data_IF_294124059186
#
_entry.id   IF_294124059186
#
_cell.length_a   1.000
_cell.length_b   1.000
_cell.length_c   1.000
_cell.angle_alpha   90.00
_cell.angle_beta   90.00
_cell.angle_gamma   90.00
#
_symmetry.space_group_name_H-M   'P 1'
#
loop_
_entity.id
_entity.type
_entity.pdbx_description
1 polymer ?
#
# COMPACT_ATOMS: atom_id res chain seq x y z
N UNK A 1 -24.39 -79.92 34.58
CA UNK A 1 -24.42 -79.53 33.54
C UNK A 1 -24.94 -78.22 33.80
N UNK A 2 -24.11 -77.13 33.71
CA UNK A 2 -24.60 -76.01 33.97
C UNK A 2 -23.74 -74.47 33.04
N UNK A 3 -23.34 -75.23 31.53
CA UNK A 3 -22.36 -74.16 30.40
C UNK A 3 -22.95 -73.91 29.60
N UNK A 4 -24.45 -74.36 29.17
CA UNK A 4 -25.68 -73.97 28.01
C UNK A 4 -25.78 -72.48 28.24
N UNK A 5 -26.03 -71.92 29.36
CA UNK A 5 -26.54 -70.44 29.45
C UNK A 5 -26.04 -69.64 29.61
N UNK A 6 -24.11 -69.47 29.39
CA UNK A 6 -23.53 -68.30 29.76
C UNK A 6 -23.12 -67.98 27.62
N UNK A 7 -23.15 -68.88 27.12
CA UNK A 7 -22.72 -68.78 25.24
C UNK A 7 -24.40 -68.13 24.80
N UNK A 8 -25.57 -68.15 25.50
CA UNK A 8 -26.95 -67.21 25.12
C UNK A 8 -26.54 -66.01 25.82
N UNK A 9 -25.89 -65.79 26.62
CA UNK A 9 -25.89 -63.91 27.13
C UNK A 9 -25.10 -63.67 26.31
N UNK A 10 -24.32 -64.19 26.07
CA UNK A 10 -22.72 -63.28 25.19
C UNK A 10 -23.10 -62.78 23.68
N UNK A 11 -24.24 -63.89 23.13
CA UNK A 11 -24.53 -64.25 22.15
C UNK A 11 -25.88 -62.88 21.62
N UNK A 12 -26.77 -63.05 22.94
CA UNK A 12 -27.22 -61.80 22.63
C UNK A 12 -26.71 -60.42 22.87
N UNK A 13 -26.09 -60.26 23.81
CA UNK A 13 -25.24 -59.27 24.13
C UNK A 13 -24.43 -58.55 22.29
N UNK A 14 -23.53 -59.52 21.68
CA UNK A 14 -23.33 -59.31 20.60
C UNK A 14 -23.77 -58.64 19.49
N UNK A 15 -24.88 -59.72 19.75
CA UNK A 15 -26.20 -58.82 18.15
C UNK A 15 -27.20 -57.64 19.27
N UNK A 16 -26.96 -57.18 20.07
CA UNK A 16 -27.22 -56.12 20.58
C UNK A 16 -26.65 -55.00 20.26
N UNK A 17 -25.03 -55.44 20.29
CA UNK A 17 -23.97 -54.50 20.20
C UNK A 17 -24.22 -53.67 18.36
N UNK A 18 -24.22 -54.78 17.58
CA UNK A 18 -24.27 -54.96 16.00
C UNK A 18 -25.48 -54.20 15.36
N UNK A 19 -26.69 -53.67 16.14
CA UNK A 19 -27.74 -53.44 15.63
C UNK A 19 -27.71 -51.49 16.08
N UNK A 20 -26.66 -51.40 16.83
CA UNK A 20 -26.15 -49.93 17.25
C UNK A 20 -25.13 -49.18 16.40
N UNK A 21 -24.57 -49.99 15.35
CA UNK A 21 -24.49 -49.21 14.12
C UNK A 21 -24.78 -48.53 13.55
N UNK A 22 -25.35 -47.27 13.54
CA UNK A 22 -25.64 -45.99 12.78
C UNK A 22 -24.33 -45.91 12.22
N UNK A 23 -24.92 -45.73 10.88
CA UNK A 23 -23.77 -44.99 9.63
C UNK A 23 -24.24 -44.09 9.95
N UNK A 24 -23.23 -43.19 11.04
CA UNK A 24 -23.11 -41.77 10.34
C UNK A 24 -23.30 -40.87 9.11
N UNK A 25 -24.34 -40.98 9.03
CA UNK A 25 -24.10 -40.16 7.49
C UNK A 25 -24.28 -38.55 7.50
N UNK A 26 -22.70 -38.27 7.78
CA UNK A 26 -22.47 -36.47 7.71
C UNK A 26 -22.59 -36.22 6.23
N UNK A 27 -23.51 -35.95 6.04
CA UNK A 27 -23.96 -35.73 4.47
C UNK A 27 -23.25 -33.72 4.77
N UNK A 28 -22.94 -33.39 4.03
CA UNK A 28 -22.84 -31.72 3.93
C UNK A 28 -24.01 -31.30 3.24
N UNK A 29 -25.12 -30.79 4.01
CA UNK A 29 -26.25 -30.00 3.83
C UNK A 29 -26.06 -28.75 3.80
N UNK A 30 -26.33 -28.09 2.61
CA UNK A 30 -26.42 -26.56 2.28
C UNK A 30 -27.14 -26.42 3.48
N UNK A 31 -26.62 -25.37 4.61
CA UNK A 31 -27.08 -24.61 5.41
C UNK A 31 -28.71 -23.58 5.17
N UNK A 32 -29.50 -24.00 5.16
CA UNK A 32 -30.55 -22.86 5.05
C UNK A 32 -30.61 -21.33 5.23
N UNK A 33 -30.67 -20.28 5.26
CA UNK A 33 -30.47 -18.64 5.37
C UNK A 33 -30.88 -18.98 7.06
N UNK A 34 -32.13 -19.76 7.66
CA UNK A 34 -32.30 -19.70 8.73
C UNK A 34 -31.74 -20.06 9.74
N UNK A 35 -30.89 -21.28 9.24
CA UNK A 35 -30.02 -21.51 10.13
C UNK A 35 -28.40 -20.75 10.24
N UNK A 36 -28.57 -20.12 9.35
CA UNK A 36 -27.26 -19.29 9.45
C UNK A 36 -27.50 -17.97 10.21
N UNK A 37 -29.12 -17.58 10.19
CA UNK A 37 -29.25 -16.89 11.40
C UNK A 37 -28.99 -17.18 13.24
N UNK A 38 -28.94 -18.50 12.90
CA UNK A 38 -28.40 -18.66 14.50
C UNK A 38 -26.77 -19.10 14.44
N UNK A 39 -26.40 -18.85 13.18
CA UNK A 39 -24.64 -18.83 13.38
C UNK A 39 -24.68 -17.28 13.37
N UNK A 40 -24.67 -16.55 14.71
CA UNK A 40 -24.00 -15.59 15.03
C UNK A 40 -22.24 -15.60 15.01
N UNK A 41 -22.10 -15.27 13.61
CA UNK A 41 -20.43 -14.83 13.23
C UNK A 41 -20.07 -13.52 14.00
N UNK A 42 -19.22 -13.82 14.72
CA UNK A 42 -18.93 -12.14 16.12
C UNK A 42 -18.22 -11.79 15.30
N UNK A 43 -18.52 -11.31 13.59
CA UNK A 43 -17.66 -10.23 13.91
C UNK A 43 -17.36 -8.83 14.84
N UNK A 44 -16.62 -9.10 14.96
CA UNK A 44 -16.35 -8.22 16.36
C UNK A 44 -15.76 -6.69 15.65
N UNK A 45 -17.03 -6.07 15.42
CA UNK A 45 -16.56 -4.31 15.05
C UNK A 45 -16.33 -3.53 16.29
N UNK A 46 -14.73 -2.97 16.54
CA UNK A 46 -14.77 -2.48 17.59
C UNK A 46 -14.76 -1.71 17.38
N UNK A 47 -15.23 -0.21 18.23
CA UNK A 47 -15.56 1.07 18.46
C UNK A 47 -14.38 1.54 18.59
N UNK A 48 -14.11 2.47 18.52
CA UNK A 48 -12.91 3.58 19.11
C UNK A 48 -13.31 4.76 19.22
N UNK A 49 -12.69 5.53 20.56
CA UNK A 49 -12.78 7.14 20.13
C UNK A 49 -11.59 7.83 20.70
N UNK A 50 -11.48 9.01 19.98
CA UNK A 50 -10.03 9.86 20.41
C UNK A 50 -10.38 11.33 20.33
N UNK A 51 -9.92 12.39 20.68
CA UNK A 51 -10.33 13.31 20.34
C UNK A 51 -8.93 14.13 19.71
N UNK A 52 -8.92 15.15 19.14
CA UNK A 52 -7.62 16.01 19.28
C UNK A 52 -8.02 17.63 18.72
N UNK A 53 -7.24 18.85 19.71
CA UNK A 53 -7.44 20.24 19.46
C UNK A 53 -8.93 19.97 18.92
N UNK A 54 -10.36 20.35 19.47
CA UNK A 54 -11.41 19.91 19.25
C UNK A 54 -12.23 19.41 18.34
N UNK A 55 -11.67 18.46 18.41
CA UNK A 55 -12.17 17.55 16.61
C UNK A 55 -12.20 16.34 17.74
N UNK A 56 -13.37 15.37 17.81
CA UNK A 56 -13.41 14.30 18.05
C UNK A 56 -13.56 13.04 16.76
N UNK A 57 -13.10 11.78 17.43
CA UNK A 57 -13.03 10.83 16.42
C UNK A 57 -13.34 9.41 16.84
N UNK A 58 -14.13 8.82 15.75
CA UNK A 58 -15.29 7.63 16.36
C UNK A 58 -14.83 6.92 14.94
N UNK A 59 -13.98 5.78 15.50
CA UNK A 59 -13.30 4.45 14.31
C UNK A 59 -14.26 3.66 14.48
N UNK A 60 -14.23 3.13 13.54
CA UNK A 60 -15.03 1.35 13.38
C UNK A 60 -14.29 0.76 12.78
N UNK A 61 -13.06 -0.48 13.55
CA UNK A 61 -12.34 -1.25 12.70
C UNK A 61 -13.42 -2.41 12.75
N UNK A 62 -13.02 -3.29 11.78
CA UNK A 62 -13.75 -4.54 11.23
C UNK A 62 -13.21 -5.68 11.17
N UNK A 63 -11.99 -5.81 11.89
CA UNK A 63 -10.98 -6.71 12.95
C UNK A 63 -11.49 -7.94 11.94
N UNK A 64 -10.96 -7.91 10.36
CA UNK A 64 -10.81 -8.91 9.52
C UNK A 64 -9.80 -8.65 8.86
N UNK A 65 -9.48 -9.59 7.80
CA UNK A 65 -8.30 -9.95 6.51
C UNK A 65 -9.05 -9.93 5.43
N UNK A 66 -8.40 -9.26 4.07
CA UNK A 66 -9.49 -8.86 3.09
C UNK A 66 -8.21 -9.09 2.09
N UNK A 67 -8.66 -10.40 1.12
CA UNK A 67 -7.79 -10.49 -0.09
C UNK A 67 -8.52 -9.92 -0.84
N UNK A 68 -8.36 -9.12 -1.53
CA UNK A 68 -9.32 -7.98 -2.87
C UNK A 68 -8.13 -8.19 -4.42
N UNK A 69 -9.29 -8.27 -5.29
CA UNK A 69 -9.15 -8.03 -6.69
C UNK A 69 -10.32 -6.54 -6.94
N UNK A 70 -9.99 -5.78 -7.18
CA UNK A 70 -10.36 -4.56 -7.53
C UNK A 70 -9.96 -3.94 -8.89
N UNK A 71 -11.24 -3.53 -9.59
CA UNK A 71 -11.07 -2.58 -10.59
C UNK A 71 -11.37 -1.74 -10.67
N UNK A 72 -11.32 -0.22 -10.69
CA UNK A 72 -12.45 0.78 -11.02
C UNK A 72 -11.56 1.68 -12.40
N UNK A 73 -12.68 1.97 -12.93
CA UNK A 73 -12.21 2.63 -14.70
C UNK A 73 -11.64 3.81 -14.58
N UNK A 74 -12.24 4.52 -13.58
CA UNK A 74 -12.09 5.95 -12.38
C UNK A 74 -11.98 5.93 -11.43
N UNK A 75 -10.75 6.08 -10.63
CA UNK A 75 -11.01 6.96 -8.83
C UNK A 75 -10.97 8.34 -9.24
N UNK A 76 -11.86 9.14 -8.87
CA UNK A 76 -11.76 10.37 -8.95
C UNK A 76 -12.20 11.41 -7.69
N UNK A 77 -11.44 11.88 -7.03
CA UNK A 77 -11.60 12.44 -5.37
C UNK A 77 -11.33 13.97 -5.37
N UNK A 78 -12.66 15.00 -4.74
CA UNK A 78 -11.96 16.24 -4.57
C UNK A 78 -12.31 17.47 -6.02
N UNK A 79 -12.41 16.90 -6.05
CA UNK A 79 -12.84 17.93 -7.59
C UNK A 79 -13.48 19.12 -7.00
N UNK A 80 -12.87 20.46 -7.28
CA UNK A 80 -13.51 21.63 -6.63
C UNK A 80 -12.55 22.35 -7.59
N UNK A 81 -12.64 23.56 -7.80
CA UNK A 81 -12.01 25.16 -7.53
C UNK A 81 -10.99 25.44 -6.32
N UNK A 82 -9.78 25.58 -6.56
CA UNK A 82 -8.75 25.40 -5.84
C UNK A 82 -7.80 26.69 -6.31
N UNK A 83 -7.65 27.36 -5.82
CA UNK A 83 -6.63 28.98 -5.99
C UNK A 83 -4.94 28.41 -6.19
N UNK A 84 -4.75 28.15 -7.63
CA UNK A 84 -3.07 28.06 -7.52
C UNK A 84 -3.49 26.66 -8.12
N UNK A 85 -4.60 25.89 -8.51
CA UNK A 85 -4.64 24.75 -9.12
C UNK A 85 -5.37 24.83 -10.47
N UNK A 86 -5.48 24.05 -11.46
CA UNK A 86 -5.99 23.80 -12.80
C UNK A 86 -7.14 23.85 -12.89
N UNK A 87 -8.29 24.70 -13.45
CA UNK A 87 -9.66 24.41 -13.06
C UNK A 87 -10.21 23.16 -13.61
N UNK A 88 -11.14 22.29 -12.68
CA UNK A 88 -11.61 20.83 -12.98
C UNK A 88 -10.42 20.19 -12.60
N UNK A 89 -9.54 20.43 -12.06
CA UNK A 89 -8.84 19.31 -11.43
C UNK A 89 -8.90 19.16 -10.30
N UNK A 90 -8.90 17.61 -9.39
CA UNK A 90 -9.21 16.66 -8.78
C UNK A 90 -8.17 16.20 -7.94
N UNK A 91 -7.94 16.18 -6.88
CA UNK A 91 -7.44 16.27 -5.76
C UNK A 91 -6.60 14.43 -5.53
N UNK A 92 -7.59 13.14 -5.88
CA UNK A 92 -6.97 12.41 -6.31
C UNK A 92 -7.59 11.86 -8.00
N UNK A 93 -6.79 11.43 -8.49
CA UNK A 93 -7.64 11.38 -9.98
C UNK A 93 -6.82 10.35 -10.47
N UNK A 94 -6.93 9.06 -10.48
CA UNK A 94 -6.31 7.69 -11.10
C UNK A 94 -7.34 7.35 -12.12
N UNK A 95 -6.97 6.94 -13.35
CA UNK A 95 -7.78 5.74 -14.42
C UNK A 95 -7.28 4.80 -14.19
N UNK A 96 -8.09 3.73 -14.69
CA UNK A 96 -7.87 2.13 -14.35
C UNK A 96 -7.82 1.78 -13.06
N UNK A 97 -7.75 2.47 -12.00
CA UNK A 97 -6.86 2.19 -11.07
C UNK A 97 -7.77 0.56 -10.31
N UNK A 98 -6.87 0.07 -10.04
CA UNK A 98 -6.85 -1.63 -9.37
C UNK A 98 -6.18 -1.70 -8.46
N UNK A 99 -6.38 -2.99 -7.91
CA UNK A 99 -5.61 -3.85 -6.58
C UNK A 99 -5.53 -5.07 -6.84
N UNK A 100 -4.23 -5.09 -7.31
CA UNK A 100 -4.23 -6.84 -7.12
C UNK A 100 -3.67 -7.18 -8.56
N UNK A 101 -3.31 -8.45 -9.02
CA UNK A 101 -2.88 -8.41 -10.19
C UNK A 101 -3.52 -10.08 -10.89
N UNK A 102 -3.50 -9.78 -11.88
CA UNK A 102 -3.74 -11.42 -12.80
C UNK A 102 -2.39 -11.91 -13.38
N UNK A 103 -2.00 -13.09 -13.12
CA UNK A 103 -0.99 -13.68 -14.14
C UNK A 103 -1.80 -14.05 -15.52
N UNK A 104 -0.05 -14.70 -16.30
CA UNK A 104 -0.80 -15.50 -17.77
C UNK A 104 -1.74 -16.39 -17.78
N UNK A 105 -1.81 -17.15 -16.69
CA UNK A 105 -2.74 -18.51 -16.21
C UNK A 105 -4.06 -18.37 -15.53
N UNK A 106 -4.85 -16.68 -15.59
CA UNK A 106 -5.60 -15.99 -14.38
C UNK A 106 -5.51 -16.47 -13.18
N UNK A 107 -3.69 -16.52 -12.76
CA UNK A 107 -3.90 -16.53 -11.39
C UNK A 107 -3.97 -15.42 -10.53
N UNK A 108 -4.73 -15.32 -10.06
CA UNK A 108 -5.08 -13.73 -9.13
C UNK A 108 -3.80 -13.44 -7.85
N UNK A 109 -3.00 -12.72 -7.78
CA UNK A 109 -2.36 -11.84 -7.10
C UNK A 109 -3.07 -10.79 -6.17
N UNK A 110 -3.97 -11.39 -5.42
CA UNK A 110 -4.62 -10.48 -4.50
C UNK A 110 -4.23 -9.33 -3.85
N UNK A 111 -4.61 -8.23 -3.64
CA UNK A 111 -3.91 -7.16 -2.74
C UNK A 111 -4.69 -7.56 -1.45
N UNK A 112 -3.53 -8.23 -0.26
CA UNK A 112 -4.00 -7.75 1.06
C UNK A 112 -4.66 -7.10 1.61
N UNK A 113 -4.84 -6.97 2.85
CA UNK A 113 -5.71 -5.37 3.41
C UNK A 113 -5.67 -6.59 5.07
N UNK A 114 -5.01 -6.32 6.24
CA UNK A 114 -5.34 -6.47 7.55
C UNK A 114 -5.85 -5.06 8.15
N UNK A 115 -6.55 -5.51 9.06
CA UNK A 115 -7.61 -4.69 9.85
C UNK A 115 -8.10 -2.88 8.99
N UNK A 116 -8.58 -3.49 8.12
CA UNK A 116 -9.24 -1.81 7.44
C UNK A 116 -10.35 -1.57 9.11
N UNK A 117 -10.38 -0.69 8.96
CA UNK A 117 -11.17 0.94 9.69
C UNK A 117 -11.52 1.88 8.45
N UNK A 118 -13.06 2.02 9.43
CA UNK A 118 -13.91 3.63 8.81
C UNK A 118 -13.74 4.52 10.07
N UNK A 119 -13.36 5.60 9.83
CA UNK A 119 -13.27 6.68 10.70
C UNK A 119 -13.39 8.08 10.64
N UNK A 120 -14.59 8.81 11.20
CA UNK A 120 -15.02 9.95 11.15
C UNK A 120 -14.64 10.83 12.03
N UNK A 121 -14.60 12.09 11.88
CA UNK A 121 -14.08 13.32 12.39
C UNK A 121 -15.07 14.23 12.64
N UNK A 122 -15.22 14.34 13.90
CA UNK A 122 -16.39 15.36 14.38
C UNK A 122 -15.92 17.24 15.02
N UNK A 123 -16.60 17.88 14.56
CA UNK A 123 -16.32 19.59 15.06
C UNK A 123 -17.47 19.56 15.39
N UNK A 124 -17.69 19.20 17.24
CA UNK A 124 -18.83 19.02 18.06
C UNK A 124 -20.35 18.32 17.24
N UNK A 125 -20.99 18.56 16.91
CA UNK A 125 -22.09 17.60 16.01
C UNK A 125 -22.09 17.56 14.29
N UNK A 126 -21.17 18.33 13.95
CA UNK A 126 -20.89 18.13 12.44
C UNK A 126 -19.75 17.18 11.95
N UNK A 127 -20.22 16.32 10.99
CA UNK A 127 -18.52 15.64 10.14
C UNK A 127 -18.00 16.48 9.78
N UNK A 128 -16.70 16.36 9.96
CA UNK A 128 -15.74 17.45 9.27
C UNK A 128 -14.69 16.71 8.14
N UNK A 129 -14.95 15.44 8.46
CA UNK A 129 -13.92 14.20 7.53
C UNK A 129 -14.79 12.57 7.81
N UNK A 130 -13.79 11.79 6.77
CA UNK A 130 -14.16 10.63 6.54
C UNK A 130 -12.92 10.14 6.40
N UNK A 131 -12.60 8.61 7.14
CA UNK A 131 -11.12 8.08 6.41
C UNK A 131 -11.51 6.32 6.28
N UNK A 132 -11.07 5.99 5.07
CA UNK A 132 -11.35 4.62 5.20
C UNK A 132 -9.50 4.51 4.94
N UNK A 133 -8.94 3.54 6.12
CA UNK A 133 -7.45 2.93 6.35
C UNK A 133 -7.60 1.41 6.53
N UNK A 134 -6.29 1.24 6.08
CA UNK A 134 -5.84 -0.25 6.38
C UNK A 134 -4.71 -0.50 7.29
N UNK A 135 -4.59 -1.31 8.55
CA UNK A 135 -4.07 -1.38 9.17
C UNK A 135 -2.71 -1.89 8.83
N UNK A 136 -2.56 -2.92 7.88
CA UNK A 136 -1.44 -3.04 7.34
C UNK A 136 -1.94 -3.40 5.63
N UNK A 137 -1.34 -3.40 4.16
CA UNK A 137 -1.95 -3.43 3.45
C UNK A 137 -0.68 -3.58 2.60
N UNK A 138 -0.85 -4.94 1.57
CA UNK A 138 0.02 -5.59 0.36
C UNK A 138 -0.16 -6.10 -0.81
N UNK A 139 0.73 -5.86 -1.58
CA UNK A 139 -0.18 -5.98 -2.94
C UNK A 139 0.65 -4.87 -4.09
N UNK A 140 -0.10 -4.97 -5.32
CA UNK A 140 0.15 -4.11 -6.17
C UNK A 140 -0.75 -3.46 -6.69
N UNK A 141 -0.70 -1.68 -6.37
CA UNK A 141 -1.98 -1.07 -6.67
C UNK A 141 -1.64 -0.31 -8.35
N UNK A 142 -2.16 -0.57 -9.22
CA UNK A 142 -2.09 0.08 -10.75
C UNK A 142 -3.12 1.20 -11.00
N UNK A 143 -2.97 1.66 -12.16
CA UNK A 143 -3.73 2.64 -12.71
C UNK A 143 -2.65 3.78 -13.20
N UNK A 144 -3.28 4.55 -13.97
CA UNK A 144 -2.55 5.44 -15.02
C UNK A 144 -3.26 6.83 -13.71
N UNK A 145 -2.04 6.87 -12.81
CA UNK A 145 -2.11 8.50 -12.06
C UNK A 145 -2.18 9.91 -12.89
N UNK A 146 -3.20 10.44 -12.89
CA UNK A 146 -3.17 12.14 -13.26
C UNK A 146 -2.33 13.04 -12.30
N UNK A 147 -3.43 12.49 -10.77
CA UNK A 147 -2.78 13.78 -10.06
C UNK A 147 -3.14 13.21 -8.58
N UNK A 148 -1.81 13.58 -7.59
CA UNK A 148 -2.39 12.90 -6.10
C UNK A 148 -1.72 13.93 -4.88
N UNK A 149 -2.70 14.16 -3.93
CA UNK A 149 -2.86 15.28 -2.89
C UNK A 149 -2.35 14.16 -1.94
N UNK A 150 -1.49 14.30 -0.83
CA UNK A 150 -0.89 14.06 0.20
C UNK A 150 0.87 13.59 -0.29
N UNK A 151 0.84 12.73 0.83
CA UNK A 151 2.39 11.86 1.50
C UNK A 151 2.33 10.63 0.91
N UNK A 152 3.05 10.22 -0.16
CA UNK A 152 3.54 8.92 -0.59
C UNK A 152 4.60 9.26 -0.74
N UNK A 153 5.98 8.64 0.33
CA UNK A 153 7.13 8.60 -0.13
C UNK A 153 7.29 7.14 -0.83
N UNK A 154 8.04 7.58 -1.64
CA UNK A 154 8.65 6.02 -2.39
C UNK A 154 10.47 6.50 -2.33
N UNK A 155 10.79 5.09 -2.21
CA UNK A 155 12.28 4.94 -1.84
C UNK A 155 12.72 4.09 -3.02
N UNK A 156 13.81 4.57 -3.50
CA UNK A 156 14.47 4.34 -4.81
C UNK A 156 15.68 3.37 -4.26
N UNK A 157 15.86 2.40 -4.74
CA UNK A 157 17.47 1.46 -4.14
C UNK A 157 17.76 0.86 -5.81
N UNK A 158 19.15 0.64 -5.89
CA UNK A 158 19.63 0.44 -6.54
C UNK A 158 20.89 0.42 -6.95
N UNK A 159 21.46 -0.51 -8.32
CA UNK A 159 22.89 -0.38 -8.13
C UNK A 159 23.08 1.12 -9.08
N UNK A 160 24.08 1.43 -9.52
CA UNK A 160 24.94 2.78 -9.83
C UNK A 160 24.56 2.95 -10.85
N UNK A 161 24.67 1.46 -12.13
CA UNK A 161 24.89 0.96 -13.46
C UNK A 161 23.62 2.04 -14.46
N UNK A 162 22.58 1.86 -13.21
CA UNK A 162 21.55 2.43 -14.01
C UNK A 162 21.41 4.14 -14.16
N UNK A 163 22.27 4.74 -13.36
CA UNK A 163 22.65 6.25 -13.09
C UNK A 163 23.71 6.90 -13.92
N UNK A 164 24.43 5.58 -14.52
CA UNK A 164 25.76 5.59 -15.45
C UNK A 164 24.75 5.43 -16.41
N UNK A 165 23.94 4.66 -17.19
CA UNK A 165 23.79 4.53 -18.02
C UNK A 165 22.85 5.56 -18.83
N UNK A 166 21.96 6.54 -17.73
CA UNK A 166 21.71 7.80 -18.11
C UNK A 166 22.10 9.05 -17.95
N UNK A 167 23.30 9.10 -17.70
CA UNK A 167 24.26 10.10 -17.72
C UNK A 167 25.23 9.88 -19.04
N UNK A 168 25.85 10.88 -19.40
CA UNK A 168 26.69 11.59 -19.91
C UNK A 168 28.21 11.06 -19.64
N UNK A 169 29.30 11.56 -20.65
CA UNK A 169 30.74 11.54 -19.84
C UNK A 169 31.11 12.52 -19.19
N UNK A 170 30.58 13.39 -19.14
CA UNK A 170 30.90 14.68 -17.97
C UNK A 170 30.50 14.03 -16.70
N UNK A 171 29.18 13.51 -16.73
CA UNK A 171 28.68 13.16 -15.40
C UNK A 171 29.22 11.72 -14.77
N UNK A 172 29.34 10.77 -15.95
CA UNK A 172 29.90 9.53 -15.32
C UNK A 172 31.11 9.75 -14.60
N UNK A 173 31.86 11.46 -15.23
CA UNK A 173 32.97 11.13 -14.55
C UNK A 173 32.67 12.15 -13.03
N UNK A 174 32.19 12.66 -13.06
CA UNK A 174 31.34 13.57 -11.72
C UNK A 174 31.10 12.34 -10.69
N UNK A 175 30.53 11.49 -11.48
CA UNK A 175 29.77 10.11 -10.68
C UNK A 175 31.13 9.30 -10.34
N UNK A 176 32.16 9.07 -10.86
CA UNK A 176 33.22 8.54 -10.58
C UNK A 176 34.43 9.20 -9.66
N UNK A 177 34.23 10.14 -9.90
CA UNK A 177 34.97 11.18 -9.05
C UNK A 177 34.30 11.46 -7.48
N UNK A 178 33.14 11.24 -7.40
CA UNK A 178 32.56 11.26 -6.27
C UNK A 178 32.48 9.82 -5.36
N UNK A 179 33.10 8.89 -6.19
CA UNK A 179 33.73 7.19 -5.84
C UNK A 179 32.14 6.94 -5.56
N UNK A 180 31.04 7.03 -6.95
CA UNK A 180 29.77 6.25 -7.07
C UNK A 180 30.52 5.53 -8.32
N UNK A 181 30.62 4.11 -7.94
CA UNK A 181 30.61 3.37 -9.00
C UNK A 181 29.65 2.46 -9.82
N UNK A 182 29.70 1.62 -11.22
CA UNK A 182 28.57 1.44 -11.16
C UNK A 182 27.52 -0.18 -10.58
N UNK A 183 28.49 -0.84 -9.56
CA UNK A 183 28.43 -1.43 -8.87
C UNK A 183 28.24 -0.99 -7.44
N UNK A 184 28.12 0.47 -7.19
CA UNK A 184 28.02 0.71 -5.51
C UNK A 184 26.36 0.99 -5.75
N UNK A 185 25.40 0.45 -4.33
CA UNK A 185 24.41 0.20 -3.94
C UNK A 185 23.82 2.28 -3.34
N UNK A 186 23.05 2.67 -4.44
CA UNK A 186 22.93 4.08 -3.67
C UNK A 186 21.30 4.23 -3.09
N UNK A 187 20.88 4.92 -2.45
CA UNK A 187 19.35 4.97 -2.17
C UNK A 187 19.15 6.33 -2.35
N UNK A 188 17.92 6.51 -2.77
CA UNK A 188 17.23 8.06 -2.33
C UNK A 188 15.82 8.18 -2.73
N UNK A 189 15.68 9.15 -1.88
CA UNK A 189 14.05 9.19 -1.38
C UNK A 189 13.11 10.04 -2.22
N UNK A 190 12.13 10.00 -3.08
CA UNK A 190 11.21 10.29 -4.01
C UNK A 190 9.81 10.90 -3.37
N UNK A 191 9.25 11.75 -3.42
CA UNK A 191 7.88 12.27 -3.18
C UNK A 191 7.18 13.24 -4.11
N UNK A 192 6.38 13.59 -4.14
CA UNK A 192 5.37 14.16 -5.04
C UNK A 192 5.81 16.16 -4.80
N UNK A 193 6.56 16.30 -6.01
CA UNK A 193 7.56 17.39 -6.45
C UNK A 193 6.55 18.25 -7.79
N UNK A 194 6.83 19.50 -7.53
CA UNK A 194 6.54 20.05 -8.81
C UNK A 194 7.54 19.95 -9.83
N UNK A 195 7.57 20.79 -10.98
CA UNK A 195 8.62 20.80 -12.42
C UNK A 195 9.75 21.61 -12.14
N UNK A 196 9.64 22.34 -10.83
CA UNK A 196 11.02 22.72 -10.14
C UNK A 196 11.48 22.23 -9.02
N UNK A 197 11.16 21.11 -8.89
CA UNK A 197 11.70 20.61 -8.06
C UNK A 197 11.56 20.45 -6.51
N UNK A 198 10.03 21.46 -6.36
CA UNK A 198 9.67 21.90 -4.57
C UNK A 198 8.77 20.78 -4.49
N UNK A 199 8.32 20.93 -3.65
CA UNK A 199 7.59 19.23 -2.89
C UNK A 199 6.26 20.46 -3.33
N UNK A 200 4.84 19.49 -3.61
CA UNK A 200 3.96 19.41 -4.22
C UNK A 200 3.10 18.69 -3.70
N UNK A 201 2.49 18.60 -2.56
CA UNK A 201 1.94 17.51 -1.88
C UNK A 201 0.26 17.54 -2.35
N UNK A 202 -0.38 18.51 -3.40
CA UNK A 202 -1.44 18.74 -3.22
C UNK A 202 -1.40 19.11 -5.16
N UNK A 203 -2.56 17.86 -5.37
CA UNK A 203 -2.70 17.82 -7.24
C UNK A 203 -1.43 17.66 -7.67
N UNK A 204 -0.41 17.15 -7.04
CA UNK A 204 0.89 16.70 -7.86
C UNK A 204 1.06 15.61 -8.92
N UNK A 205 1.29 16.28 -10.21
CA UNK A 205 1.69 15.38 -11.29
C UNK A 205 2.87 14.50 -11.40
N UNK A 206 4.00 14.86 -10.51
CA UNK A 206 5.19 14.67 -10.72
C UNK A 206 5.94 13.63 -9.35
N UNK A 207 6.51 12.80 -9.34
CA UNK A 207 7.44 12.43 -7.88
C UNK A 207 8.63 12.49 -8.66
N UNK A 208 9.52 13.09 -7.80
CA UNK A 208 10.60 12.92 -7.84
C UNK A 208 11.35 13.07 -6.77
N UNK A 209 12.85 13.13 -6.70
CA UNK A 209 13.77 13.88 -5.33
C UNK A 209 13.55 15.09 -5.49
N UNK A 210 13.23 15.50 -4.39
CA UNK A 210 12.73 17.00 -3.76
C UNK A 210 14.40 17.50 -3.64
N UNK A 211 13.85 19.07 -4.10
CA UNK A 211 15.71 20.04 -4.00
C UNK A 211 16.19 20.12 -2.90
N UNK A 212 17.09 19.55 -2.27
CA UNK A 212 18.04 19.82 -1.66
C UNK A 212 18.15 18.61 -0.58
N UNK A 213 17.64 17.25 -1.34
CA UNK A 213 17.51 16.21 -1.09
C UNK A 213 18.59 14.88 -2.35
N UNK A 214 19.58 14.25 -1.43
CA UNK A 214 20.49 13.82 -2.53
C UNK A 214 20.50 12.16 -2.22
N UNK A 215 21.59 11.45 -3.09
CA UNK A 215 21.50 10.48 -3.16
C UNK A 215 22.25 9.63 -1.86
N UNK A 216 21.85 8.78 -0.94
CA UNK A 216 22.84 8.38 0.16
C UNK A 216 23.06 7.21 -0.70
N UNK A 217 24.48 6.74 -0.10
CA UNK A 217 25.64 5.43 -0.41
C UNK A 217 25.27 4.46 0.73
N UNK A 218 24.42 2.90 0.26
CA UNK A 218 24.72 2.26 0.80
C UNK A 218 26.17 1.20 1.22
N UNK A 219 26.38 0.73 -0.20
CA UNK A 219 27.27 -0.27 -0.09
C UNK A 219 28.35 0.11 -1.33
N UNK A 220 29.62 -0.40 -1.48
CA UNK A 220 30.56 -0.63 -2.42
C UNK A 220 30.68 1.25 -3.16
N UNK A 221 30.25 1.95 -2.42
CA UNK A 221 31.18 3.33 -3.06
C UNK A 221 32.58 3.67 -1.85
N UNK A 222 33.46 4.62 -2.95
CA UNK A 222 34.58 4.92 -2.07
C UNK A 222 34.68 5.68 -1.17
N UNK A 223 35.31 4.84 0.02
CA UNK A 223 35.17 5.50 1.23
C UNK A 223 34.85 7.12 1.62
N UNK A 224 34.03 8.14 2.29
CA UNK A 224 34.14 9.47 2.75
C UNK A 224 33.14 10.11 1.74
N UNK A 225 32.16 9.40 1.77
CA UNK A 225 30.97 10.72 1.24
C UNK A 225 30.85 11.68 2.04
N UNK A 226 31.85 12.63 2.25
CA UNK A 226 31.62 13.80 3.19
C UNK A 226 30.56 14.44 3.44
N UNK A 227 29.75 15.24 4.25
CA UNK A 227 28.73 16.03 3.68
C UNK A 227 28.61 17.25 3.22
N UNK A 228 30.17 17.72 2.39
CA UNK A 228 30.26 18.71 1.18
C UNK A 228 30.38 17.61 -0.28
N UNK A 229 30.48 16.54 -0.76
CA UNK A 229 30.25 15.72 -1.39
C UNK A 229 28.31 15.42 -1.56
N UNK A 230 27.90 15.31 -0.64
CA UNK A 230 26.42 14.67 -0.47
C UNK A 230 25.52 16.02 -0.64
N UNK A 231 26.17 17.78 -0.58
CA UNK A 231 25.49 18.59 -0.90
C UNK A 231 25.88 18.87 -2.15
N UNK A 232 26.84 18.13 -3.11
CA UNK A 232 26.98 18.34 -4.42
C UNK A 232 26.00 17.22 -5.15
N UNK A 233 25.82 16.65 -4.79
CA UNK A 233 24.50 15.34 -4.89
C UNK A 233 23.46 15.50 -4.60
N UNK A 234 22.95 16.55 -4.02
CA UNK A 234 21.76 17.19 -4.05
C UNK A 234 20.95 17.96 -4.86
N UNK A 235 19.94 17.28 -5.29
CA UNK A 235 18.81 17.88 -6.18
C UNK A 235 18.70 18.95 -6.45
N UNK A 236 18.58 19.60 -7.42
CA UNK A 236 18.62 20.96 -7.57
C UNK A 236 17.61 21.28 -9.10
N UNK A 237 16.26 21.85 -9.11
CA UNK A 237 15.36 21.82 -10.30
C UNK A 237 15.36 20.57 -11.07
N UNK A 238 14.60 19.33 -10.20
CA UNK A 238 14.54 18.12 -10.57
C UNK A 238 15.36 17.34 -11.49
N UNK A 239 17.05 17.71 -11.11
CA UNK A 239 18.23 17.25 -11.58
C UNK A 239 19.15 17.19 -10.63
N UNK A 240 20.33 16.24 -10.42
CA UNK A 240 21.33 15.80 -9.66
C UNK A 240 22.63 15.60 -10.75
N UNK A 241 23.27 16.40 -10.67
CA UNK A 241 24.38 16.36 -11.42
C UNK A 241 23.71 16.57 -13.12
N UNK A 242 22.41 17.21 -13.55
CA UNK A 242 22.28 17.32 -14.85
C UNK A 242 21.36 15.76 -15.19
N UNK A 243 21.27 14.96 -14.43
CA UNK A 243 20.48 13.85 -14.54
C UNK A 243 18.98 14.36 -14.06
N UNK A 244 18.02 14.21 -14.96
CA UNK A 244 16.44 13.91 -14.57
C UNK A 244 16.22 13.58 -13.49
N UNK A 245 15.32 14.14 -12.29
CA UNK A 245 14.93 12.77 -11.15
C UNK A 245 13.56 13.10 -10.80
N UNK A 246 12.77 14.06 -11.44
CA UNK A 246 11.77 14.30 -11.36
C UNK A 246 10.44 13.61 -12.41
N UNK A 247 9.75 12.94 -12.43
CA UNK A 247 9.23 12.14 -13.47
C UNK A 247 7.53 12.35 -13.41
N UNK A 248 7.07 12.17 -14.53
CA UNK A 248 5.14 12.31 -14.15
C UNK A 248 5.09 10.99 -13.95
N UNK A 249 3.66 11.55 -13.29
CA UNK A 249 3.30 9.82 -11.77
C UNK A 249 2.20 9.00 -13.17
N UNK A 250 2.20 9.02 -14.07
CA UNK A 250 1.21 8.46 -15.50
C UNK A 250 2.46 7.50 -16.10
N UNK A 251 3.60 7.30 -15.86
CA UNK A 251 4.83 6.39 -16.38
C UNK A 251 4.58 5.31 -14.99
N UNK A 252 3.93 5.69 -13.89
CA UNK A 252 4.03 4.60 -13.05
C UNK A 252 3.15 3.84 -12.76
N UNK A 253 2.04 2.69 -13.40
CA UNK A 253 0.91 2.48 -13.95
C UNK A 253 0.98 1.29 -12.88
N UNK A 254 1.90 0.42 -12.26
CA UNK A 254 2.04 -0.71 -11.02
C UNK A 254 2.62 -0.37 -10.19
N UNK A 255 2.59 -0.26 -8.67
CA UNK A 255 2.93 0.44 -8.09
C UNK A 255 3.09 -0.68 -6.65
N UNK A 256 3.96 -1.01 -6.39
CA UNK A 256 4.20 -2.03 -5.57
C UNK A 256 3.85 -1.45 -3.93
N UNK A 257 3.14 -1.94 -3.44
CA UNK A 257 2.79 -1.82 -2.13
C UNK A 257 3.31 -2.53 -0.87
N UNK A 258 4.17 -2.36 -0.01
CA UNK A 258 4.86 -3.37 0.78
C UNK A 258 6.05 -3.92 0.48
N UNK A 259 6.11 -5.46 0.70
CA UNK A 259 6.84 -5.87 0.76
C UNK A 259 6.58 -7.02 -0.74
N UNK A 260 6.30 -7.14 -1.69
CA UNK A 260 5.58 -8.30 -3.06
C UNK A 260 6.05 -9.23 -3.23
N UNK A 261 7.23 -9.59 -2.71
CA UNK A 261 8.45 -10.71 -2.91
C UNK A 261 7.79 -11.85 -2.33
N UNK A 262 7.14 -11.57 -1.06
CA UNK A 262 7.00 -12.92 0.04
C UNK A 262 5.38 -12.38 0.09
N UNK A 263 4.11 -13.26 -0.60
CA UNK A 263 2.75 -12.64 -0.22
C UNK A 263 1.96 -13.79 0.77
N UNK A 264 2.66 -15.01 1.30
CA UNK A 264 2.74 -15.62 1.98
C UNK A 264 1.91 -14.83 3.68
N UNK A 265 2.65 -14.30 3.93
CA UNK A 265 2.12 -13.21 5.29
C UNK A 265 1.96 -11.95 5.11
N UNK A 266 1.52 -11.00 6.46
CA UNK A 266 1.63 -9.58 6.32
C UNK A 266 3.14 -8.87 7.20
N UNK A 267 3.87 -10.12 6.67
CA UNK A 267 5.50 -9.42 7.09
C UNK A 267 6.10 -8.38 6.63
N UNK A 268 6.18 -7.27 6.72
CA UNK A 268 6.86 -5.95 5.68
C UNK A 268 5.62 -5.64 5.23
N UNK A 269 5.01 -5.89 5.32
CA UNK A 269 3.43 -4.81 4.94
C UNK A 269 3.39 -3.47 4.96
N UNK A 270 2.79 -2.87 4.16
CA UNK A 270 2.64 -1.01 4.28
C UNK A 270 1.68 -1.21 5.39
N UNK A 271 2.14 0.24 6.48
CA UNK A 271 1.38 0.36 7.48
C UNK A 271 0.74 1.74 7.42
N UNK A 272 -0.31 1.81 7.82
CA UNK A 272 -0.91 3.52 7.95
C UNK A 272 -1.21 4.19 6.40
N UNK A 273 -1.83 3.36 5.60
CA UNK A 273 -2.68 3.70 4.74
C UNK A 273 -3.69 4.23 4.79
N UNK A 274 -4.14 5.01 4.62
CA UNK A 274 -5.57 5.86 4.24
C UNK A 274 -5.84 6.90 3.20
N UNK A 275 -6.94 6.98 2.68
CA UNK A 275 -7.39 7.83 1.90
C UNK A 275 -8.72 8.35 2.94
N UNK A 276 -9.10 9.91 2.43
CA UNK A 276 -9.89 10.62 3.36
C UNK A 276 -10.23 11.52 2.54
N UNK A 277 -11.56 12.15 2.98
CA UNK A 277 -11.64 12.96 2.59
C UNK A 277 -13.10 14.33 3.72
N UNK A 278 -12.01 15.51 3.35
CA UNK A 278 -12.49 16.59 4.64
C UNK A 278 -12.98 17.79 4.16
N UNK A 279 -13.77 18.51 4.72
CA UNK A 279 -14.37 19.86 4.85
C UNK A 279 -13.38 21.06 5.58
N UNK A 280 -12.04 20.38 6.08
CA UNK A 280 -10.88 21.51 6.57
C UNK A 280 -10.21 20.63 6.62
N UNK A 281 -8.99 21.45 7.24
CA UNK A 281 -7.88 20.45 7.60
C UNK A 281 -8.09 19.74 8.87
N UNK A 282 -7.90 18.42 8.22
CA UNK A 282 -8.40 17.45 9.83
C UNK A 282 -7.09 16.71 9.93
N UNK A 283 -6.43 16.61 11.50
CA UNK A 283 -5.24 15.89 11.58
C UNK A 283 -5.39 14.78 12.28
N UNK A 284 -5.28 13.77 11.48
CA UNK A 284 -5.38 12.27 11.50
C UNK A 284 -4.57 11.23 12.21
N UNK A 285 -5.10 10.35 13.25
CA UNK A 285 -3.61 9.70 13.82
C UNK A 285 -3.13 8.59 13.35
N UNK A 286 -1.97 8.61 12.57
CA UNK A 286 -1.01 7.38 12.12
C UNK A 286 -1.32 6.13 13.02
N UNK A 287 -1.44 4.83 12.47
CA UNK A 287 -1.37 3.82 12.79
C UNK A 287 -0.09 3.19 13.81
N UNK A 288 0.87 3.78 13.05
CA UNK A 288 2.34 3.16 13.13
C UNK A 288 3.14 4.35 14.05
N UNK A 289 3.01 5.30 13.86
CA UNK A 289 3.79 6.50 14.47
C UNK A 289 2.74 6.73 15.72
N UNK A 290 1.58 6.76 15.80
CA UNK A 290 0.62 7.12 16.99
C UNK A 290 0.81 8.99 16.66
N UNK A 291 1.74 9.22 16.05
CA UNK A 291 1.72 11.19 15.20
C UNK A 291 0.42 11.70 14.55
N UNK A 292 0.27 12.56 14.67
CA UNK A 292 -0.85 13.12 13.66
C UNK A 292 -0.54 13.72 12.28
N UNK A 293 -1.50 13.32 11.34
CA UNK A 293 -0.96 13.68 10.04
C UNK A 293 -1.59 14.64 9.57
N UNK A 294 -1.24 15.99 9.58
CA UNK A 294 -2.43 16.94 8.77
C UNK A 294 -2.90 16.34 7.54
N UNK A 295 -4.17 16.35 7.12
CA UNK A 295 -4.37 15.97 6.12
C UNK A 295 -5.60 17.77 5.58
N UNK A 296 -5.18 17.92 3.85
CA UNK A 296 -5.90 19.12 3.74
C UNK A 296 -7.00 18.99 3.53
N UNK A 297 -7.88 20.05 3.45
CA UNK A 297 -9.46 19.90 3.16
C UNK A 297 -9.28 19.32 1.54
N UNK A 298 -10.34 18.83 1.21
CA UNK A 298 -10.66 17.80 -0.01
C UNK A 298 -10.00 16.40 0.39
N UNK A 299 -9.90 15.85 -0.97
CA UNK A 299 -9.14 14.11 -0.41
C UNK A 299 -7.82 14.30 -0.77
N UNK A 300 -7.65 13.31 0.25
CA UNK A 300 -6.24 13.57 0.47
C UNK A 300 -5.96 11.69 0.87
N UNK A 301 -5.27 11.05 0.43
CA UNK A 301 -4.43 10.04 -0.02
C UNK A 301 -2.96 9.78 1.04
N UNK A 302 -2.83 9.35 2.35
CA UNK A 302 -1.87 9.14 3.44
C UNK A 302 -1.09 7.59 2.79
N UNK A 303 0.09 7.36 2.63
CA UNK A 303 0.73 6.17 2.69
C UNK A 303 2.29 6.32 3.15
N UNK A 304 2.62 6.39 4.61
CA UNK A 304 3.59 6.60 5.19
C UNK A 304 4.39 6.04 4.94
N UNK A 305 5.89 6.14 5.31
CA UNK A 305 6.86 5.46 6.23
C UNK A 305 6.36 4.64 6.93
N UNK A 306 6.88 3.72 7.30
CA UNK A 306 7.00 2.76 8.55
C UNK A 306 7.41 1.73 9.06
N UNK A 307 7.95 1.16 10.04
CA UNK A 307 9.28 0.56 10.99
C UNK A 307 8.26 -0.89 10.34
N UNK A 308 10.02 -1.17 10.04
CA UNK A 308 9.58 -2.81 9.92
C UNK A 308 9.66 -3.74 11.07
N UNK A 309 9.54 -4.89 11.22
CA UNK A 309 9.88 -5.63 12.63
C UNK A 309 11.03 -5.98 12.91
N UNK A 310 12.35 -4.80 12.24
CA UNK A 310 13.43 -4.80 12.87
C UNK A 310 13.43 -3.10 13.26
N UNK A 311 12.45 -2.73 13.57
CA UNK A 311 12.26 -1.00 13.73
C UNK A 311 12.98 0.25 12.93
N UNK A 312 13.53 -0.33 11.78
CA UNK A 312 13.73 0.45 10.57
C UNK A 312 12.66 1.03 9.68
N UNK A 313 13.25 2.19 9.85
CA UNK A 313 11.22 3.13 9.06
C UNK A 313 12.01 2.93 7.36
N UNK A 314 11.10 2.27 7.05
CA UNK A 314 10.95 1.91 5.28
C UNK A 314 10.12 2.36 4.82
N UNK A 315 9.91 2.90 3.58
CA UNK A 315 9.09 3.72 2.60
C UNK A 315 7.98 2.42 2.19
N UNK A 316 6.98 2.79 2.12
CA UNK A 316 6.06 2.07 1.78
C UNK A 316 6.00 1.17 0.30
N UNK A 317 6.46 2.12 -0.67
CA UNK A 317 6.59 1.84 -2.38
C UNK A 317 8.35 1.76 -2.29
N UNK A 318 8.88 1.03 -2.60
CA UNK A 318 10.19 0.43 -3.25
C UNK A 318 10.20 0.23 -4.71
N UNK A 319 11.17 1.03 -4.88
CA UNK A 319 11.72 0.43 -7.01
C UNK A 319 12.93 0.93 -7.10
N UNK A 320 13.63 0.38 -7.87
CA UNK A 320 14.60 0.45 -8.46
C UNK A 320 15.15 1.52 -9.75
N UNK A 321 16.20 2.19 -9.61
CA UNK A 321 16.51 3.64 -10.64
C UNK A 321 16.04 2.96 -11.89
N UNK A 322 16.06 1.69 -12.65
CA UNK A 322 15.52 1.48 -14.29
C UNK A 322 14.26 1.98 -13.87
N UNK A 323 13.20 1.44 -12.57
CA UNK A 323 11.65 1.49 -12.67
C UNK A 323 12.09 2.54 -12.86
N UNK A 324 12.61 4.12 -11.63
CA UNK A 324 12.12 5.53 -11.80
C UNK A 324 12.95 6.37 -12.94
N UNK A 325 13.46 5.65 -13.44
CA UNK A 325 13.92 6.02 -15.33
C UNK A 325 12.92 6.06 -16.09
N UNK A 326 12.09 4.78 -16.61
CA UNK A 326 11.55 4.34 -17.18
C UNK A 326 10.75 3.85 -17.33
N UNK A 327 10.10 4.46 -15.58
CA UNK A 327 8.55 4.19 -15.56
C UNK A 327 8.37 2.92 -15.06
N UNK A 328 7.44 2.42 -14.58
CA UNK A 328 6.87 0.56 -14.33
C UNK A 328 5.52 0.54 -15.20
N UNK A 329 5.66 -0.67 -16.01
CA UNK A 329 4.61 -1.05 -16.65
C UNK A 329 3.45 -1.66 -15.84
N UNK A 330 2.16 -1.24 -17.01
CA UNK A 330 0.96 -1.88 -15.94
C UNK A 330 1.50 -3.56 -16.34
N UNK A 331 0.84 -3.73 -15.10
CA UNK A 331 0.53 -5.66 -14.86
C UNK A 331 -0.99 -5.88 -15.25
N UNK A 332 -1.25 -6.64 -15.32
CA UNK A 332 -2.57 -7.31 -16.20
C UNK A 332 -3.23 -7.55 -14.74
N UNK A 333 -4.40 -6.99 -14.36
CA UNK A 333 -5.10 -6.85 -13.68
C UNK A 333 -6.68 -7.05 -13.81
N UNK A 334 -7.02 -7.41 -15.09
CA UNK A 334 -8.22 -8.60 -15.77
C UNK A 334 -8.57 -9.62 -15.94
N UNK A 335 -9.57 -10.66 -15.74
CA UNK A 335 -9.49 -11.34 -15.95
C UNK A 335 -10.12 -11.55 -17.33
N UNK A 336 -9.09 -12.47 -18.20
CA UNK A 336 -9.74 -12.43 -19.34
C UNK A 336 -8.63 -11.50 -20.84
N UNK A 337 -9.08 -11.37 -21.69
CA UNK A 337 -8.34 -10.26 -23.11
C UNK A 337 -8.01 -8.99 -23.13
N UNK A 338 -8.92 -8.49 -21.01
CA UNK A 338 -8.35 -6.96 -20.95
C UNK A 338 -7.15 -6.94 -20.15
N UNK A 339 -6.04 -5.91 -20.11
CA UNK A 339 -5.50 -5.88 -19.86
C UNK A 339 -5.11 -4.51 -18.46
N UNK A 340 -6.12 -3.77 -18.75
CA UNK A 340 -6.40 -2.52 -17.91
C UNK A 340 -8.09 -2.43 -18.56
N UNK A 341 -8.64 -1.86 -17.03
CA UNK A 341 -9.84 -0.68 -16.97
C UNK A 341 -11.22 -1.96 -17.61
N UNK A 342 -11.25 -2.94 -17.00
CA UNK A 342 -12.52 -3.72 -16.65
C UNK A 342 -12.79 -2.94 -15.54
#
# INVERSE_FOLDING_TARGET
>A
MRQSFRFAKHALALVCAAVLSTTAQAKMVELEDGELSDITGQAFINLTTDSNAGVNYTRVNFGVNVDTQLNIKKLQLGQYNRPGEATGSSDILINNFALGTVGANDSISPFKIANPFLELAYDGNRVVGVRIGFGEAKGVLSGDIQSLTGNIPVHIKGTGDAIYNKSNFLQQSALFLAGVYRTSIVEADATLVSSGGTSDPVRGTMSGIKNGDGLTCTSGCAGGWTDALLGAFASSNCAILGIQTCFNLSQFQSLPVGNTSDMSNMQNAAKGFFISLQTQDVAWRDMDSNAFVTALQGAFMNLPKYRDANGNLVSPINIDFNQAFNGIPRQDTCLGTATAGC
#
